data_IF_404639230435
#
_entry.id   IF_404639230435
#
_cell.length_a   1.000
_cell.length_b   1.000
_cell.length_c   1.000
_cell.angle_alpha   90.00
_cell.angle_beta   90.00
_cell.angle_gamma   90.00
#
_symmetry.space_group_name_H-M   'P 1'
#
loop_
_entity.id
_entity.type
_entity.pdbx_description
1 polymer ?
#
# COMPACT_ATOMS: atom_id res chain seq x y z
N UNK A 1 -23.21 10.37 -20.43
CA UNK A 1 -21.79 10.03 -19.47
C UNK A 1 -21.38 10.56 -18.41
N UNK A 2 -21.27 8.94 -17.60
CA UNK A 2 -21.78 8.83 -15.95
C UNK A 2 -20.35 9.05 -15.36
N UNK A 3 -19.94 10.27 -14.69
CA UNK A 3 -18.50 10.29 -13.97
C UNK A 3 -18.61 10.14 -12.57
N UNK A 4 -18.50 8.56 -12.54
CA UNK A 4 -18.12 7.81 -11.45
C UNK A 4 -17.04 8.81 -10.78
N UNK A 5 -16.70 9.02 -9.32
CA UNK A 5 -16.61 9.74 -8.56
C UNK A 5 -14.66 8.58 -8.02
N UNK A 6 -13.87 8.97 -7.84
CA UNK A 6 -12.56 8.00 -7.32
C UNK A 6 -12.83 7.29 -6.02
N UNK A 7 -12.97 6.13 -5.68
CA UNK A 7 -12.56 5.93 -4.51
C UNK A 7 -12.82 5.18 -3.14
N UNK A 8 -14.07 4.62 -2.82
CA UNK A 8 -14.07 3.86 -1.97
C UNK A 8 -14.26 2.82 -2.55
N UNK A 9 -13.38 2.00 -2.60
CA UNK A 9 -13.54 0.42 -2.92
C UNK A 9 -13.17 -0.40 -1.33
N UNK A 10 -14.23 -0.54 -1.03
CA UNK A 10 -14.53 -1.74 -0.24
C UNK A 10 -13.60 -2.62 -0.18
N UNK A 11 -13.04 -2.60 0.85
CA UNK A 11 -11.39 -4.19 0.42
C UNK A 11 -12.40 -5.33 0.51
N UNK A 12 -11.77 -6.08 -0.47
CA UNK A 12 -12.47 -7.20 -1.29
C UNK A 12 -12.53 -8.34 -0.32
N UNK A 13 -13.80 -9.14 0.03
CA UNK A 13 -14.49 -9.77 0.74
C UNK A 13 -13.49 -10.57 1.70
N UNK A 14 -12.15 -11.09 1.35
CA UNK A 14 -11.28 -11.89 1.50
C UNK A 14 -10.27 -11.06 2.35
N UNK A 15 -9.93 -9.94 2.76
CA UNK A 15 -8.91 -9.34 4.21
C UNK A 15 -9.27 -9.93 5.29
N UNK A 16 -9.07 -10.56 5.96
CA UNK A 16 -9.10 -10.98 7.49
C UNK A 16 -8.76 -9.55 8.34
N UNK A 17 -10.05 -9.59 9.12
CA UNK A 17 -10.40 -8.29 10.21
C UNK A 17 -9.42 -8.19 11.02
N UNK A 18 -8.30 -9.08 11.17
CA UNK A 18 -7.46 -9.22 12.31
C UNK A 18 -5.86 -9.16 11.36
N UNK A 19 -5.81 -8.77 10.23
CA UNK A 19 -4.88 -7.58 9.73
C UNK A 19 -5.09 -6.44 9.77
N UNK A 20 -6.22 -5.97 9.52
CA UNK A 20 -6.98 -4.84 9.59
C UNK A 20 -6.56 -4.12 10.73
N UNK A 21 -6.52 -4.81 11.97
CA UNK A 21 -6.55 -4.54 13.48
C UNK A 21 -5.19 -4.39 13.77
N UNK A 22 -4.32 -5.63 13.33
CA UNK A 22 -2.97 -5.58 13.54
C UNK A 22 -2.39 -4.65 12.74
N UNK A 23 -2.67 -3.98 11.82
CA UNK A 23 -2.49 -3.02 10.82
C UNK A 23 -2.43 -1.25 11.65
N UNK A 24 -3.44 -1.29 12.21
CA UNK A 24 -4.38 -0.53 12.71
C UNK A 24 -3.62 0.26 14.10
N UNK A 25 -3.18 -0.85 14.67
CA UNK A 25 -2.62 -1.09 16.16
C UNK A 25 -0.86 -0.54 16.05
N UNK A 26 -0.36 0.08 14.91
CA UNK A 26 0.70 0.33 14.64
C UNK A 26 0.71 1.93 15.02
N UNK A 27 1.71 2.24 15.90
CA UNK A 27 1.39 3.55 16.15
C UNK A 27 1.81 4.79 15.10
N UNK A 28 2.96 4.50 14.30
CA UNK A 28 3.81 5.44 13.63
C UNK A 28 3.42 4.71 12.18
N UNK A 29 2.16 3.78 11.82
CA UNK A 29 1.73 3.63 10.42
C UNK A 29 0.65 4.81 10.18
N UNK A 30 1.30 5.51 9.23
CA UNK A 30 -0.12 6.47 8.41
C UNK A 30 -1.06 6.14 8.12
N UNK A 31 -0.42 5.55 6.68
CA UNK A 31 -1.63 4.20 5.91
C UNK A 31 -0.80 2.83 5.10
N UNK A 32 -2.13 1.96 5.23
CA UNK A 32 -1.25 0.74 4.70
C UNK A 32 -2.36 0.73 3.56
N UNK A 33 -2.27 -0.44 2.27
CA UNK A 33 -2.83 -0.29 1.31
C UNK A 33 -2.47 -1.62 0.68
N UNK A 34 -3.22 -3.20 0.67
CA UNK A 34 -3.04 -3.87 -0.02
C UNK A 34 -2.72 -3.88 -1.52
N UNK A 35 -1.52 -4.23 -2.07
CA UNK A 35 -1.52 -4.06 -3.77
C UNK A 35 -1.54 -5.40 -4.67
N UNK A 36 -1.04 -5.91 -5.73
CA UNK A 36 -0.78 -6.85 -5.91
C UNK A 36 -2.41 -8.07 -6.63
N UNK A 37 -1.93 -9.73 -6.31
CA UNK A 37 -3.10 -10.13 -6.74
C UNK A 37 -4.22 -10.38 -5.98
N UNK A 38 -3.67 -10.28 -4.54
CA UNK A 38 -4.86 -10.07 -3.75
C UNK A 38 -5.78 -8.70 -3.25
N UNK A 39 -4.90 -7.37 -4.15
CA UNK A 39 -5.78 -6.52 -4.28
C UNK A 39 -6.87 -6.51 -5.51
N UNK A 40 -6.50 -7.27 -6.34
CA UNK A 40 -7.07 -7.24 -7.79
C UNK A 40 -8.19 -8.36 -8.26
N UNK A 41 -8.19 -9.19 -6.74
CA UNK A 41 -8.55 -10.64 -6.66
C UNK A 41 -8.63 -11.97 -7.85
N UNK A 42 -7.76 -11.57 -8.06
CA UNK A 42 -6.56 -13.33 -9.33
C UNK A 42 -5.83 -13.92 -7.95
N UNK A 43 -6.20 -13.94 -6.75
CA UNK A 43 -5.54 -14.57 -5.76
C UNK A 43 -5.86 -16.40 -6.42
N UNK A 44 -4.27 -16.79 -6.56
CA UNK A 44 -4.47 -18.31 -5.79
C UNK A 44 -3.94 -19.21 -4.64
N UNK A 45 -3.93 -20.27 -4.54
CA UNK A 45 -3.49 -21.09 -3.30
C UNK A 45 -2.42 -20.80 -3.13
N UNK A 46 -1.80 -19.70 -2.65
CA UNK A 46 -0.28 -19.70 -2.24
C UNK A 46 0.27 -17.97 -3.02
N UNK A 47 -0.92 -17.11 -3.29
CA UNK A 47 -0.75 -16.17 -3.66
C UNK A 47 0.13 -15.30 -2.44
N UNK A 48 1.27 -14.22 -2.70
CA UNK A 48 1.82 -13.38 -1.55
C UNK A 48 1.21 -12.69 -1.07
N UNK A 49 1.22 -11.85 -0.05
CA UNK A 49 0.61 -10.54 0.59
C UNK A 49 1.59 -9.49 0.00
N UNK A 50 0.99 -8.60 -0.63
CA UNK A 50 2.06 -7.28 -0.80
C UNK A 50 1.52 -5.95 -0.19
N UNK A 51 1.84 -5.50 0.49
CA UNK A 51 1.18 -4.67 1.72
C UNK A 51 2.12 -3.48 1.70
N UNK A 52 1.25 -2.46 1.41
CA UNK A 52 2.17 -0.80 0.64
C UNK A 52 2.19 0.06 2.03
N UNK A 53 3.09 0.52 2.67
CA UNK A 53 3.45 1.28 4.06
C UNK A 53 3.77 1.99 4.00
N UNK A 54 3.17 3.20 4.53
CA UNK A 54 3.36 4.86 4.73
C UNK A 54 3.73 5.23 6.40
N UNK A 55 4.84 4.74 6.11
CA UNK A 55 5.44 5.43 8.18
C UNK A 55 5.57 7.08 8.37
N UNK A 56 5.53 7.68 9.46
CA UNK A 56 5.77 8.56 9.50
C UNK A 56 6.48 9.27 9.38
N UNK A 57 6.84 10.65 9.22
CA UNK A 57 7.86 11.38 8.21
C UNK A 57 9.01 11.44 9.49
N UNK A 58 8.99 11.47 10.68
CA UNK A 58 9.61 11.69 12.05
C UNK A 58 10.47 10.50 12.06
N UNK A 59 10.04 9.30 11.86
CA UNK A 59 10.38 7.83 11.95
C UNK A 59 12.17 7.87 11.35
N UNK A 60 13.02 7.46 12.38
CA UNK A 60 14.06 7.00 11.67
C UNK A 60 14.24 5.85 10.99
N UNK A 61 15.16 5.83 9.94
CA UNK A 61 15.23 4.48 9.31
C UNK A 61 15.40 3.35 9.72
N UNK A 62 16.72 3.20 10.86
CA UNK A 62 16.86 1.96 11.72
C UNK A 62 15.17 1.35 12.07
N UNK A 63 14.40 2.35 13.13
CA UNK A 63 12.84 1.89 13.59
C UNK A 63 12.58 1.44 12.31
N UNK A 64 12.12 1.81 11.58
CA UNK A 64 11.15 1.39 9.85
C UNK A 64 11.59 0.08 9.51
N UNK A 65 12.93 0.16 10.03
CA UNK A 65 13.61 -1.49 9.19
C UNK A 65 13.14 -2.57 10.35
N UNK A 66 13.19 -2.44 12.04
CA UNK A 66 13.17 -2.96 12.91
C UNK A 66 11.95 -2.95 13.08
N UNK A 67 10.52 -2.11 13.02
CA UNK A 67 9.07 -1.88 12.72
C UNK A 67 8.56 -2.98 11.62
N UNK A 68 9.13 -2.92 10.37
CA UNK A 68 8.69 -3.33 9.25
C UNK A 68 9.31 -4.96 8.99
N UNK A 69 10.00 -5.26 10.05
CA UNK A 69 10.17 -6.53 10.38
C UNK A 69 9.32 -7.41 11.12
N UNK A 70 9.41 -6.12 12.20
CA UNK A 70 8.50 -6.99 13.13
C UNK A 70 7.25 -7.00 13.07
N UNK A 71 6.40 -5.93 11.82
CA UNK A 71 5.63 -6.17 11.44
C UNK A 71 5.30 -7.82 10.59
N UNK A 72 5.97 -8.05 9.76
CA UNK A 72 6.42 -8.90 8.72
C UNK A 72 6.11 -9.85 9.41
N UNK A 73 6.51 -10.16 10.64
CA UNK A 73 6.19 -11.66 11.92
C UNK A 73 5.07 -11.57 12.15
N UNK A 74 4.65 -10.37 12.71
CA UNK A 74 3.33 -10.58 13.11
C UNK A 74 2.18 -10.69 12.45
N UNK A 75 2.11 -10.25 11.24
CA UNK A 75 1.00 -10.68 9.84
C UNK A 75 1.27 -11.94 8.93
N UNK A 76 2.79 -12.47 9.06
CA UNK A 76 2.28 -13.77 8.88
C UNK A 76 1.69 -14.68 9.91
N UNK A 77 2.57 -14.77 11.13
CA UNK A 77 1.37 -15.53 12.21
C UNK A 77 0.05 -15.25 11.87
N UNK A 78 -0.65 -14.05 11.90
CA UNK A 78 -1.77 -14.00 12.03
C UNK A 78 -2.52 -14.42 10.49
N UNK A 79 -1.58 -14.23 9.71
CA UNK A 79 -2.57 -15.08 8.30
C UNK A 79 -2.19 -16.53 8.31
N UNK A 80 -1.34 -17.12 9.00
CA UNK A 80 -0.31 -18.54 9.26
C UNK A 80 0.09 -18.75 8.31
N UNK A 81 0.52 -17.96 7.29
CA UNK A 81 1.62 -17.62 6.54
C UNK A 81 3.02 -17.83 6.50
N UNK A 82 3.74 -18.22 5.80
CA UNK A 82 5.35 -18.15 5.59
C UNK A 82 5.71 -16.66 5.53
N UNK A 83 6.60 -16.04 6.52
CA UNK A 83 7.29 -14.80 6.70
C UNK A 83 7.68 -14.27 5.17
N UNK A 84 7.93 -15.03 4.38
CA UNK A 84 8.01 -14.95 2.79
C UNK A 84 7.25 -14.66 2.03
N UNK A 85 5.74 -14.42 2.37
CA UNK A 85 5.00 -14.35 1.80
C UNK A 85 4.41 -12.88 1.99
N UNK A 86 4.67 -12.35 2.53
CA UNK A 86 4.41 -11.14 3.41
C UNK A 86 5.49 -10.22 2.75
N UNK A 87 5.32 -9.53 1.61
CA UNK A 87 6.15 -8.49 1.14
C UNK A 87 5.38 -6.93 1.57
N UNK A 88 6.53 -6.52 1.80
CA UNK A 88 5.89 -5.12 3.21
C UNK A 88 6.56 -3.63 1.60
N UNK A 89 6.48 -3.15 1.80
CA UNK A 89 6.40 -2.11 0.85
C UNK A 89 6.54 -0.89 1.32
N UNK A 90 7.73 0.23 1.41
CA UNK A 90 8.03 1.35 1.85
C UNK A 90 7.54 2.41 1.26
N UNK A 91 6.36 3.16 1.07
CA UNK A 91 6.35 3.55 0.02
C UNK A 91 7.28 5.42 -0.41
N UNK A 92 7.65 5.47 0.83
CA UNK A 92 8.63 6.65 0.77
C UNK A 92 10.04 6.27 0.19
N UNK A 93 10.23 5.13 -0.37
CA UNK A 93 11.46 4.63 -1.17
C UNK A 93 10.83 3.90 -2.11
N UNK A 94 9.86 3.46 -2.65
CA UNK A 94 9.07 3.32 -3.80
C UNK A 94 9.37 3.96 -4.50
N UNK A 95 9.52 3.42 -6.14
CA UNK A 95 9.48 4.12 -7.07
C UNK A 95 8.23 4.59 -7.61
N UNK A 96 8.26 5.27 -8.90
CA UNK A 96 7.15 5.90 -9.30
C UNK A 96 6.55 5.04 -9.66
N UNK A 97 6.33 4.08 -10.57
CA UNK A 97 5.65 2.59 -11.01
C UNK A 97 5.11 2.05 -9.87
N UNK A 98 5.92 1.65 -8.86
CA UNK A 98 5.31 1.09 -7.23
C UNK A 98 4.79 2.14 -7.09
N UNK A 99 4.96 3.16 -6.81
CA UNK A 99 3.66 4.36 -6.48
C UNK A 99 2.42 4.24 -7.03
N UNK A 100 2.64 4.11 -8.65
CA UNK A 100 1.34 4.34 -9.30
C UNK A 100 0.55 3.36 -8.77
N UNK A 101 0.79 1.99 -8.89
CA UNK A 101 0.62 0.68 -8.58
C UNK A 101 -0.51 0.64 -7.29
N UNK A 102 -0.19 1.46 -6.30
CA UNK A 102 -0.54 1.61 -5.20
C UNK A 102 -1.92 2.54 -5.31
N UNK A 103 -1.56 3.81 -5.89
CA UNK A 103 -2.65 4.94 -6.21
C UNK A 103 -3.96 4.47 -7.01
N UNK A 104 -3.33 3.46 -8.21
CA UNK A 104 -4.43 3.22 -9.02
C UNK A 104 -5.37 1.64 -8.74
N UNK A 105 -4.37 1.12 -8.38
CA UNK A 105 -4.84 -0.42 -7.98
C UNK A 105 -5.00 -1.03 -6.49
N UNK A 106 -4.26 0.30 -5.60
CA UNK A 106 -4.55 -0.42 -4.45
C UNK A 106 -5.42 -0.13 -3.96
N UNK A 107 -5.91 -1.34 -2.69
CA UNK A 107 -6.61 -1.61 -1.59
C UNK A 107 -6.41 -0.89 -0.77
N UNK A 108 -7.42 0.28 -0.25
CA UNK A 108 -6.90 0.67 1.06
C UNK A 108 -7.54 0.01 2.92
N UNK A 109 -6.52 -0.37 3.48
CA UNK A 109 -6.38 -0.88 4.49
C UNK A 109 -6.23 -0.13 5.92
N UNK A 110 -6.01 0.52 5.78
CA UNK A 110 -5.91 1.41 7.34
C UNK A 110 -5.43 3.03 6.78
N UNK A 111 -5.70 4.39 7.74
CA UNK A 111 -5.52 4.99 7.69
C UNK A 111 -5.37 6.09 6.50
N UNK A 112 -6.54 5.97 5.04
CA UNK A 112 -6.67 6.61 4.24
C UNK A 112 -7.94 7.40 4.29
N UNK A 113 -8.44 7.66 4.96
CA UNK A 113 -9.44 8.57 5.23
C UNK A 113 -8.75 10.05 5.49
N UNK A 114 -7.51 9.97 5.55
CA UNK A 114 -6.62 11.38 6.40
C UNK A 114 -6.16 11.92 4.78
N UNK A 115 -5.79 13.50 4.90
CA UNK A 115 -4.84 14.21 4.53
C UNK A 115 -3.84 13.48 3.68
N UNK A 116 -2.80 12.56 4.76
CA UNK A 116 -1.89 11.87 4.08
C UNK A 116 -2.01 11.13 2.54
N UNK A 117 -3.15 10.37 2.81
CA UNK A 117 -3.45 9.35 2.05
C UNK A 117 -3.54 10.47 0.46
N UNK A 118 -4.54 11.47 0.63
CA UNK A 118 -4.86 12.71 -0.61
C UNK A 118 -3.37 12.74 -0.82
N UNK A 119 -2.60 13.00 0.01
CA UNK A 119 -1.11 13.91 -0.42
C UNK A 119 -0.56 12.64 -1.53
N UNK A 120 -0.74 11.83 -1.10
CA UNK A 120 0.03 10.50 -1.35
C UNK A 120 -0.42 10.43 -3.14
N UNK A 121 -2.11 10.49 -3.19
CA UNK A 121 -2.35 10.36 -4.46
C UNK A 121 -2.22 11.70 -5.75
N UNK A 122 -2.48 12.45 -4.54
CA UNK A 122 -2.13 14.04 -5.85
C UNK A 122 -0.79 13.73 -5.93
N UNK A 123 0.56 13.82 -5.06
CA UNK A 123 1.80 13.43 -5.80
C UNK A 123 2.07 12.73 -6.45
N UNK A 124 1.50 11.24 -6.52
CA UNK A 124 1.80 10.26 -7.55
C UNK A 124 1.58 10.42 -9.05
N UNK A 125 0.46 11.27 -9.16
CA UNK A 125 -0.34 11.60 -10.26
C UNK A 125 0.45 12.74 -11.08
N UNK A 126 0.32 13.89 -10.34
CA UNK A 126 1.05 14.57 -10.88
C UNK A 126 2.97 14.22 -11.32
N UNK A 127 3.19 13.23 -10.57
CA UNK A 127 4.62 12.65 -11.25
C UNK A 127 4.13 11.93 -11.93
N UNK A 128 3.73 11.04 -12.53
CA UNK A 128 2.94 9.98 -13.44
C UNK A 128 2.93 11.13 -14.86
N UNK A 129 2.30 12.11 -14.86
CA UNK A 129 1.78 13.12 -15.55
C UNK A 129 3.02 14.12 -16.44
N UNK A 130 3.99 14.47 -15.29
CA UNK A 130 4.93 14.89 -15.94
C UNK A 130 5.46 13.86 -16.62
N UNK A 131 6.01 12.66 -16.06
CA UNK A 131 6.65 11.47 -16.64
C UNK A 131 6.31 10.77 -17.96
N UNK A 132 4.62 10.68 -18.36
CA UNK A 132 4.09 10.64 -19.36
C UNK A 132 4.27 11.61 -20.25
N UNK A 133 4.47 13.12 -20.13
CA UNK A 133 4.60 14.18 -21.15
C UNK A 133 6.23 14.05 -21.37
N UNK A 134 7.54 14.06 -20.90
CA UNK A 134 8.84 13.48 -21.16
C UNK A 134 8.86 12.20 -21.82
N UNK A 135 7.74 11.59 -21.41
CA UNK A 135 7.92 10.00 -23.17
C UNK A 135 7.55 10.27 -23.83
N UNK A 136 6.58 11.52 -24.13
CA UNK A 136 6.16 12.02 -25.39
C UNK A 136 6.75 13.00 -26.16
N UNK A 137 7.53 13.94 -25.33
CA UNK A 137 8.16 14.94 -26.15
C UNK A 137 9.62 14.97 -26.10
N UNK A 138 10.27 13.66 -25.63
CA UNK A 138 11.76 13.31 -26.21
C UNK A 138 11.94 12.90 -27.40
N UNK A 139 11.85 13.78 -28.04
CA UNK A 139 11.80 13.41 -29.20
C UNK A 139 13.39 14.24 -29.85
#
# INVERSE_FOLDING_TARGET
>A
MSTTPPGHTSPPATVPAALIELLRQQPQLVFSVLVGSQATGNTHTGSDWDIALQWAPEVNWMDILGQTEALRTQLAQTLHVSPQAIDLIDLRRANLAMRAAVAEEGVPLTGTDGLAWMHFLQRTWRELEQHYWEQQHAA
#
